data_IF_068732016681
#
_entry.id   IF_068732016681
#
_cell.length_a   1.000
_cell.length_b   1.000
_cell.length_c   1.000
_cell.angle_alpha   90.00
_cell.angle_beta   90.00
_cell.angle_gamma   90.00
#
_symmetry.space_group_name_H-M   'P 1'
#
loop_
_entity.id
_entity.type
_entity.pdbx_description
1 polymer ?
#
# COMPACT_ATOMS: atom_id res chain seq x y z
N UNK A 1 50.14 8.33 -16.94
CA UNK A 1 48.93 8.20 -16.41
C UNK A 1 48.04 7.27 -16.25
N UNK A 2 47.80 6.68 -15.07
CA UNK A 2 47.18 5.83 -14.29
C UNK A 2 46.26 6.40 -13.06
N UNK A 3 45.04 6.14 -13.52
CA UNK A 3 43.73 6.78 -12.60
C UNK A 3 43.29 5.45 -11.23
N UNK A 4 43.40 5.76 -10.30
CA UNK A 4 42.89 5.03 -9.55
C UNK A 4 41.63 4.16 -9.23
N UNK A 5 42.20 3.18 -9.17
CA UNK A 5 40.58 2.26 -7.93
C UNK A 5 40.62 2.61 -6.93
N UNK A 6 39.30 3.55 -6.72
CA UNK A 6 38.74 3.87 -5.21
C UNK A 6 38.21 2.61 -4.51
N UNK A 7 39.17 1.15 -4.27
CA UNK A 7 38.69 0.74 -3.16
C UNK A 7 38.55 1.20 -1.97
N UNK A 8 37.61 1.40 -1.28
CA UNK A 8 37.11 1.79 -0.07
C UNK A 8 37.91 0.64 0.90
N UNK A 9 39.10 1.09 1.35
CA UNK A 9 39.35 0.55 2.69
C UNK A 9 39.86 1.27 3.59
N UNK A 10 38.94 0.97 4.63
CA UNK A 10 38.77 1.90 6.29
C UNK A 10 40.29 1.66 6.60
N UNK A 11 40.99 2.58 6.41
CA UNK A 11 42.20 2.59 7.12
C UNK A 11 42.00 3.31 8.65
N UNK A 12 41.83 2.35 9.58
CA UNK A 12 42.22 2.51 11.54
C UNK A 12 43.51 3.46 11.37
N UNK A 13 43.76 4.77 11.72
CA UNK A 13 44.64 5.24 12.64
C UNK A 13 44.39 5.78 13.75
N UNK A 14 45.53 4.91 14.78
CA UNK A 14 45.44 5.60 15.71
C UNK A 14 46.56 6.03 15.96
N UNK A 15 46.66 7.06 16.35
CA UNK A 15 47.45 8.24 17.13
C UNK A 15 47.46 7.99 18.41
N UNK A 16 48.66 7.63 19.25
CA UNK A 16 48.80 7.91 20.60
C UNK A 16 48.82 9.08 21.49
N UNK A 17 47.57 9.47 22.45
CA UNK A 17 48.13 10.38 23.11
C UNK A 17 47.38 11.48 23.38
N UNK A 18 45.76 11.60 23.81
CA UNK A 18 45.25 12.65 24.72
C UNK A 18 44.12 11.73 25.99
N UNK A 19 44.56 12.06 26.75
CA UNK A 19 43.34 12.61 28.14
C UNK A 19 41.84 11.62 27.87
N UNK A 20 41.68 10.56 28.52
CA UNK A 20 40.10 10.07 28.88
C UNK A 20 39.50 10.64 29.80
N UNK A 21 38.49 11.96 28.89
CA UNK A 21 37.64 12.60 29.71
C UNK A 21 36.32 11.70 29.59
N UNK A 22 35.93 11.24 30.51
CA UNK A 22 34.56 10.24 30.67
C UNK A 22 33.71 10.38 30.17
N UNK A 23 33.32 9.57 28.73
CA UNK A 23 32.12 9.09 28.00
C UNK A 23 31.29 9.01 28.74
N UNK A 24 30.28 9.96 29.58
CA UNK A 24 29.11 9.01 30.01
C UNK A 24 28.32 8.68 28.71
N UNK A 25 27.96 7.21 28.95
CA UNK A 25 27.57 6.48 27.71
C UNK A 25 26.08 6.77 27.66
N UNK A 26 25.48 7.70 26.67
CA UNK A 26 24.68 8.38 26.80
C UNK A 26 23.22 6.87 26.62
N UNK A 27 22.02 6.98 27.72
CA UNK A 27 21.21 6.12 27.51
C UNK A 27 20.89 6.00 26.54
N UNK A 28 20.83 4.10 26.14
CA UNK A 28 19.95 3.54 24.78
C UNK A 28 19.08 4.51 24.36
N UNK A 29 19.25 5.60 23.51
CA UNK A 29 18.35 6.17 22.77
C UNK A 29 17.91 5.16 21.38
N UNK A 30 16.80 4.58 21.78
CA UNK A 30 15.65 3.97 20.60
C UNK A 30 15.75 4.71 19.17
N UNK A 31 16.48 3.77 18.15
CA UNK A 31 16.99 4.34 16.73
C UNK A 31 15.62 5.27 16.25
N UNK A 32 15.67 6.12 15.79
CA UNK A 32 14.38 6.78 15.37
C UNK A 32 13.41 6.29 14.37
N UNK A 33 14.13 5.57 13.47
CA UNK A 33 13.75 4.40 12.34
C UNK A 33 12.70 3.55 12.87
N UNK A 34 13.21 2.95 14.04
CA UNK A 34 12.60 1.80 15.24
C UNK A 34 11.10 2.41 15.55
N UNK A 35 11.23 3.81 15.79
CA UNK A 35 10.23 4.68 16.50
C UNK A 35 8.70 5.02 15.25
N UNK A 36 9.72 5.15 14.17
CA UNK A 36 8.46 5.38 13.09
C UNK A 36 8.27 4.09 12.24
N UNK A 37 8.78 3.02 12.72
CA UNK A 37 8.29 1.53 12.37
C UNK A 37 7.16 1.14 13.20
N UNK A 38 7.53 1.55 14.77
CA UNK A 38 6.36 1.34 15.12
C UNK A 38 5.48 2.18 15.18
N UNK A 39 5.14 3.29 14.92
CA UNK A 39 3.74 4.12 14.65
C UNK A 39 3.07 3.77 13.72
N UNK A 40 3.94 3.04 12.58
CA UNK A 40 3.11 2.92 11.26
C UNK A 40 2.52 1.59 11.28
N UNK A 41 3.44 0.72 11.95
CA UNK A 41 2.83 -0.43 12.57
C UNK A 41 1.67 -0.15 12.85
N UNK A 42 1.61 0.24 14.65
CA UNK A 42 0.34 0.76 15.45
C UNK A 42 -1.02 1.16 14.08
N UNK A 43 -1.14 2.13 13.44
CA UNK A 43 -1.32 2.83 12.55
C UNK A 43 -2.28 2.02 11.77
N UNK A 44 -1.01 0.77 10.85
CA UNK A 44 -1.64 0.15 10.24
C UNK A 44 -2.47 -1.00 10.61
N UNK A 45 -2.51 -1.53 12.25
CA UNK A 45 -3.42 -2.21 12.85
C UNK A 45 -4.17 -1.69 12.90
N UNK A 46 -4.45 -0.56 13.42
CA UNK A 46 -5.93 0.64 13.28
C UNK A 46 -6.47 0.09 12.25
N UNK A 47 -5.57 0.69 11.15
CA UNK A 47 -6.86 0.68 9.92
C UNK A 47 -7.19 -0.53 9.13
N UNK A 48 -6.43 -1.96 9.45
CA UNK A 48 -6.68 -2.88 8.96
C UNK A 48 -8.07 -3.90 9.92
N UNK A 49 -8.10 -3.26 11.10
CA UNK A 49 -9.02 -3.89 11.72
C UNK A 49 -10.67 -3.68 11.31
N UNK A 50 -10.07 -2.33 11.10
CA UNK A 50 -11.54 -1.14 10.11
C UNK A 50 -11.96 -2.04 9.11
N UNK A 51 -11.18 -2.30 8.01
CA UNK A 51 -11.57 -2.87 6.60
C UNK A 51 -12.43 -3.76 6.33
N UNK A 52 -12.39 -5.18 7.18
CA UNK A 52 -13.06 -6.39 7.20
C UNK A 52 -14.33 -6.12 7.38
N UNK A 53 -14.29 -5.44 8.53
CA UNK A 53 -15.82 -5.18 9.40
C UNK A 53 -16.60 -3.68 9.07
N UNK A 54 -15.81 -2.67 8.30
CA UNK A 54 -16.95 -1.88 7.73
C UNK A 54 -18.14 -1.98 6.47
N UNK A 55 -18.09 -3.66 6.20
CA UNK A 55 -19.05 -4.27 5.46
C UNK A 55 -20.06 -4.45 6.38
N UNK A 56 -19.54 -4.99 7.62
CA UNK A 56 -20.80 -5.11 8.28
C UNK A 56 -21.45 -4.22 8.98
N UNK A 57 -20.97 -3.47 9.75
CA UNK A 57 -21.73 -1.73 10.29
C UNK A 57 -22.42 -1.36 9.16
N UNK A 58 -22.17 -1.16 7.91
CA UNK A 58 -22.82 -0.72 7.21
C UNK A 58 -23.93 -1.57 6.82
N UNK A 59 -23.95 -2.47 6.94
CA UNK A 59 -24.81 -3.59 6.44
C UNK A 59 -26.24 -3.34 7.44
N UNK A 60 -25.88 -2.98 9.05
CA UNK A 60 -27.52 -3.05 9.59
C UNK A 60 -27.90 -1.63 9.42
N UNK A 61 -27.49 -0.89 8.49
CA UNK A 61 -28.23 0.58 8.03
C UNK A 61 -28.21 0.07 6.52
N UNK A 62 -27.76 -0.33 5.49
CA UNK A 62 -28.22 -0.49 4.53
C UNK A 62 -27.88 -2.06 3.94
N UNK A 63 -28.57 -2.52 3.18
CA UNK A 63 -28.25 -3.97 2.94
C UNK A 63 -27.57 -4.06 1.38
N UNK A 64 -27.41 -2.40 0.24
CA UNK A 64 -26.50 -2.05 -0.55
C UNK A 64 -24.96 -2.55 -0.35
N UNK A 65 -24.51 -3.35 -1.16
CA UNK A 65 -23.09 -3.66 -1.60
C UNK A 65 -22.46 -2.34 -2.43
N UNK A 66 -22.91 -1.59 -2.81
CA UNK A 66 -22.71 0.06 -3.69
C UNK A 66 -22.65 0.40 -2.77
N UNK A 67 -23.24 0.54 -1.25
CA UNK A 67 -23.33 1.59 -0.66
C UNK A 67 -22.05 1.35 0.38
N UNK A 68 -21.60 0.30 0.00
CA UNK A 68 -20.03 -0.20 0.76
C UNK A 68 -19.10 0.36 0.08
N UNK A 69 -18.98 -0.18 -1.13
CA UNK A 69 -18.06 0.13 -2.29
C UNK A 69 -18.22 2.11 -2.38
N UNK A 70 -19.23 2.79 -2.23
CA UNK A 70 -18.93 3.67 -2.21
C UNK A 70 -18.21 4.61 -1.00
N UNK A 71 -19.25 3.62 0.15
CA UNK A 71 -17.72 4.39 1.14
C UNK A 71 -16.25 3.85 1.25
N UNK A 72 -15.91 2.94 0.85
CA UNK A 72 -14.71 2.46 0.63
C UNK A 72 -13.95 3.70 -0.53
N UNK A 73 -14.56 4.09 -1.93
CA UNK A 73 -14.51 5.04 -2.68
C UNK A 73 -14.16 6.32 -2.29
N UNK A 74 -15.12 6.78 -1.00
CA UNK A 74 -15.05 8.20 -0.30
C UNK A 74 -13.63 7.76 0.27
N UNK A 75 -13.11 6.99 1.13
CA UNK A 75 -12.34 6.75 1.90
C UNK A 75 -10.81 7.07 1.26
N UNK A 76 -10.63 6.36 -0.04
CA UNK A 76 -9.63 6.68 -1.24
C UNK A 76 -9.71 7.86 -1.79
N UNK A 77 -11.04 8.26 -2.10
CA UNK A 77 -10.57 9.57 -2.72
C UNK A 77 -10.21 11.30 -2.00
N UNK A 78 -10.63 11.35 -0.24
CA UNK A 78 -10.18 11.36 0.88
C UNK A 78 -8.17 11.47 0.99
N UNK A 79 -8.33 10.33 0.72
CA UNK A 79 -6.67 9.94 0.77
C UNK A 79 -5.94 10.55 -0.03
N UNK A 80 -6.75 10.75 -1.52
CA UNK A 80 -5.87 11.07 -2.61
C UNK A 80 -5.55 12.77 -2.44
N UNK A 81 -6.99 13.41 -1.93
CA UNK A 81 -7.12 14.61 -2.21
C UNK A 81 -6.32 15.12 -0.88
N UNK A 82 -6.06 14.70 0.45
CA UNK A 82 -5.22 14.82 1.77
C UNK A 82 -3.72 14.85 1.37
N UNK A 83 -3.62 13.56 0.87
CA UNK A 83 -1.91 13.34 1.03
C UNK A 83 -1.23 14.43 0.30
N UNK A 84 -1.12 15.38 -1.06
CA UNK A 84 -0.79 16.34 -1.37
C UNK A 84 -0.74 17.73 0.03
N UNK A 85 -1.56 17.85 0.09
CA UNK A 85 -1.95 18.87 1.22
C UNK A 85 -1.33 18.39 2.22
N UNK A 86 -1.66 17.39 3.28
CA UNK A 86 -0.26 17.28 4.09
C UNK A 86 1.00 17.18 4.16
N UNK A 87 1.59 16.59 2.79
CA UNK A 87 2.79 16.12 2.48
C UNK A 87 3.32 17.97 2.38
N UNK A 88 2.48 18.36 1.45
CA UNK A 88 2.94 19.88 1.93
C UNK A 88 3.44 20.94 2.78
N UNK A 89 2.03 20.52 3.93
CA UNK A 89 2.55 21.05 5.35
C UNK A 89 3.31 20.52 5.90
N UNK A 90 3.85 19.21 5.90
CA UNK A 90 4.56 18.47 6.64
C UNK A 90 5.91 18.99 6.20
N UNK A 91 6.03 19.89 5.04
CA UNK A 91 7.56 20.51 4.31
C UNK A 91 7.33 21.69 4.76
N UNK A 92 6.21 22.48 5.43
CA UNK A 92 6.57 23.51 6.28
C UNK A 92 6.56 23.65 7.42
N UNK A 93 5.93 23.05 8.08
CA UNK A 93 5.73 22.87 9.76
C UNK A 93 6.50 22.11 10.77
N UNK A 94 6.96 20.92 9.75
CA UNK A 94 7.84 19.95 10.13
C UNK A 94 6.90 18.46 9.72
N UNK A 95 8.12 17.11 10.19
CA UNK A 95 7.22 16.30 9.77
C UNK A 95 6.43 15.36 11.20
N UNK A 96 7.41 16.20 12.07
CA UNK A 96 6.54 15.42 13.42
C UNK A 96 5.47 16.16 13.81
N UNK A 97 4.81 17.31 13.64
CA UNK A 97 3.48 17.79 13.98
C UNK A 97 2.35 17.17 12.85
N UNK A 98 3.00 17.13 11.72
CA UNK A 98 2.14 16.96 10.92
C UNK A 98 1.50 15.25 11.19
N UNK A 99 2.46 14.22 11.46
CA UNK A 99 2.76 13.04 11.75
C UNK A 99 1.51 12.43 13.39
N UNK A 100 1.93 13.30 14.19
CA UNK A 100 1.14 13.29 15.18
C UNK A 100 -0.65 14.29 14.94
N UNK A 101 -0.94 15.23 14.25
CA UNK A 101 -2.08 15.35 13.93
C UNK A 101 -2.97 14.70 12.80
N UNK A 102 -1.90 13.39 12.34
CA UNK A 102 -2.43 12.66 11.35
C UNK A 102 -2.96 11.63 12.58
N UNK A 103 -2.53 11.19 13.25
CA UNK A 103 -2.69 10.26 14.19
C UNK A 103 -3.89 10.20 15.14
N UNK A 104 -3.62 11.72 15.76
CA UNK A 104 -4.75 12.01 16.35
C UNK A 104 -5.95 12.01 15.83
N UNK A 105 -5.98 12.50 14.46
CA UNK A 105 -7.41 12.65 13.48
C UNK A 105 -7.51 11.31 13.75
N UNK A 106 -7.13 10.65 12.99
CA UNK A 106 -7.44 9.22 13.08
C UNK A 106 -7.79 8.32 14.03
N UNK A 107 -7.48 8.89 15.09
CA UNK A 107 -8.44 8.59 16.49
C UNK A 107 -9.13 8.71 16.88
N UNK A 108 -9.87 9.99 16.41
CA UNK A 108 -10.72 11.00 16.49
C UNK A 108 -11.92 10.35 15.49
N UNK A 109 -11.26 9.52 14.02
CA UNK A 109 -12.47 9.36 13.00
C UNK A 109 -12.35 7.97 13.17
N UNK A 110 -11.64 6.84 13.91
CA UNK A 110 -12.15 5.64 14.37
C UNK A 110 -13.38 5.60 15.14
N UNK A 111 -12.98 6.51 17.20
CA UNK A 111 -13.67 6.92 18.07
C UNK A 111 -15.66 7.38 17.45
N UNK A 112 -15.62 8.31 16.10
CA UNK A 112 -16.43 9.03 15.59
C UNK A 112 -17.24 7.61 14.57
N UNK A 113 -16.36 6.97 14.21
CA UNK A 113 -16.92 5.52 13.29
C UNK A 113 -17.93 4.52 14.38
N UNK A 114 -17.15 4.32 15.48
CA UNK A 114 -17.78 3.27 16.69
C UNK A 114 -18.90 3.79 17.38
N UNK A 115 -18.73 4.99 17.31
CA UNK A 115 -20.02 5.97 17.62
C UNK A 115 -21.52 6.07 16.86
N UNK A 116 -20.54 6.43 15.50
CA UNK A 116 -21.68 6.00 14.41
C UNK A 116 -22.48 4.64 13.55
N UNK A 117 -21.67 3.76 14.30
CA UNK A 117 -22.61 2.39 14.11
C UNK A 117 -23.17 2.62 14.97
N UNK A 118 -23.25 2.41 16.68
CA UNK A 118 -23.79 2.76 17.41
C UNK A 118 -25.10 3.66 17.64
N UNK A 119 -25.12 4.64 17.16
CA UNK A 119 -26.28 5.32 16.50
C UNK A 119 -26.58 4.71 15.55
N UNK A 120 -26.40 4.10 14.91
CA UNK A 120 -27.11 3.51 13.18
C UNK A 120 -27.04 4.54 12.12
N UNK A 121 -26.91 5.57 12.13
CA UNK A 121 -26.83 7.07 11.28
C UNK A 121 -25.73 6.51 10.50
N UNK A 122 -25.65 6.08 8.77
CA UNK A 122 -25.33 6.20 7.66
C UNK A 122 -24.40 7.75 7.07
N UNK A 123 -25.15 8.30 7.30
CA UNK A 123 -24.34 10.35 7.18
C UNK A 123 -23.05 10.15 8.20
N UNK A 124 -22.93 9.58 9.14
CA UNK A 124 -22.03 9.66 10.41
C UNK A 124 -20.81 9.06 10.29
N UNK A 125 -21.33 7.18 9.89
CA UNK A 125 -20.62 6.63 9.07
C UNK A 125 -19.79 7.12 7.62
N UNK A 126 -20.49 7.89 6.98
CA UNK A 126 -19.56 8.58 6.05
C UNK A 126 -18.68 9.71 6.05
N UNK A 127 -19.50 10.70 7.09
CA UNK A 127 -18.37 11.73 7.83
C UNK A 127 -17.04 10.82 8.04
N UNK A 128 -17.45 10.17 9.39
CA UNK A 128 -16.01 8.67 10.07
C UNK A 128 -15.32 8.48 8.96
N UNK A 129 -15.80 7.85 7.52
CA UNK A 129 -15.07 7.39 6.61
C UNK A 129 -13.96 8.39 5.75
N UNK A 130 -14.98 9.56 5.48
CA UNK A 130 -14.22 10.63 5.02
C UNK A 130 -13.04 11.12 5.51
N UNK A 131 -13.18 11.62 7.12
CA UNK A 131 -12.14 11.54 7.83
C UNK A 131 -11.38 10.87 8.11
N UNK A 132 -11.57 9.84 8.11
CA UNK A 132 -10.37 8.70 8.36
C UNK A 132 -9.32 8.55 7.32
N UNK A 133 -9.67 9.07 5.99
CA UNK A 133 -9.13 9.12 4.69
C UNK A 133 -8.56 10.18 4.76
N UNK A 134 -8.65 11.26 4.56
CA UNK A 134 -7.91 12.45 5.34
C UNK A 134 -7.12 12.26 6.03
N UNK A 135 -7.15 11.77 7.40
CA UNK A 135 -6.50 11.32 8.40
C UNK A 135 -5.13 10.07 8.21
N UNK A 136 -5.72 9.41 7.31
CA UNK A 136 -4.68 8.38 7.04
C UNK A 136 -4.05 8.68 5.50
N UNK A 137 -3.92 10.00 5.35
CA UNK A 137 -3.26 9.99 4.43
C UNK A 137 -1.81 10.70 4.38
N UNK A 138 -0.84 10.64 5.78
CA UNK A 138 0.15 10.75 5.77
C UNK A 138 1.26 10.00 5.66
N UNK A 139 1.02 8.95 4.72
CA UNK A 139 2.01 7.90 4.32
C UNK A 139 3.01 8.89 3.36
N UNK A 140 3.10 9.27 2.68
CA UNK A 140 4.31 10.38 2.12
C UNK A 140 5.19 11.28 3.68
N UNK A 141 4.38 11.29 4.03
CA UNK A 141 5.22 12.42 5.14
C UNK A 141 6.29 11.06 6.32
N UNK A 142 5.72 10.31 6.30
CA UNK A 142 6.21 9.06 7.11
C UNK A 142 7.36 8.96 5.88
N UNK A 143 7.12 8.78 4.85
CA UNK A 143 8.57 8.10 3.45
C UNK A 143 9.57 9.43 3.65
N UNK A 144 9.56 10.39 3.72
CA UNK A 144 9.64 11.89 3.58
C UNK A 144 11.09 11.90 5.08
N UNK A 145 9.67 11.49 5.88
CA UNK A 145 10.53 11.59 7.63
C UNK A 145 12.07 10.46 7.36
N UNK A 146 11.25 9.40 7.27
CA UNK A 146 12.58 7.96 7.08
C UNK A 146 13.85 8.97 5.89
N UNK A 147 13.65 9.46 5.01
CA UNK A 147 14.48 9.75 4.39
C UNK A 147 14.92 11.02 4.83
N UNK A 148 14.78 12.07 5.15
CA UNK A 148 15.13 12.96 6.02
C UNK A 148 16.52 12.56 7.17
N UNK A 149 16.30 11.05 7.71
CA UNK A 149 16.88 10.55 8.73
C UNK A 149 17.77 9.49 8.61
N UNK A 150 17.84 9.32 7.33
CA UNK A 150 18.41 7.75 6.28
C UNK A 150 19.84 8.64 5.91
N UNK A 151 20.93 7.76 5.50
CA UNK A 151 21.90 7.90 4.54
C UNK A 151 21.10 7.57 3.44
N UNK A 152 22.00 8.39 2.29
CA UNK A 152 21.40 7.84 1.13
C UNK A 152 21.40 6.17 0.34
N UNK A 153 22.78 5.47 0.92
CA UNK A 153 22.59 4.08 0.89
C UNK A 153 21.74 3.25 1.95
N UNK A 154 21.63 3.38 3.18
CA UNK A 154 20.70 2.57 3.71
C UNK A 154 19.06 3.19 3.01
N UNK A 155 18.58 4.26 2.60
CA UNK A 155 17.31 4.56 2.34
C UNK A 155 16.03 3.51 1.65
N UNK A 156 16.70 2.66 0.99
CA UNK A 156 16.06 1.81 0.06
C UNK A 156 15.73 0.85 1.21
N UNK A 157 16.30 0.00 2.19
CA UNK A 157 16.57 -0.69 3.32
C UNK A 157 15.13 -0.06 4.13
N UNK A 158 15.61 1.42 4.65
CA UNK A 158 15.04 1.93 5.64
C UNK A 158 12.93 2.48 5.30
N UNK A 159 12.91 2.41 3.87
CA UNK A 159 11.26 2.34 3.16
C UNK A 159 11.26 0.75 3.35
N UNK A 160 12.24 -0.16 3.50
CA UNK A 160 11.49 -1.46 3.33
C UNK A 160 11.05 -1.63 4.71
N UNK A 161 10.97 -1.37 5.65
CA UNK A 161 10.59 -1.35 7.07
C UNK A 161 9.08 -1.16 7.32
N UNK A 162 9.04 0.07 6.18
CA UNK A 162 7.56 0.49 6.12
C UNK A 162 6.48 -0.75 5.32
N UNK A 163 7.33 -0.79 4.54
CA UNK A 163 6.65 -2.00 3.99
C UNK A 163 6.39 -3.29 4.70
N UNK A 164 7.04 -3.56 5.64
CA UNK A 164 6.77 -4.71 6.95
C UNK A 164 6.37 -4.38 7.54
N UNK A 165 5.92 -3.15 8.41
CA UNK A 165 4.93 -2.73 9.03
C UNK A 165 3.17 -2.67 8.62
N UNK A 166 3.35 -1.89 7.22
CA UNK A 166 2.13 -2.60 6.58
C UNK A 166 1.64 -4.05 6.44
N UNK A 167 2.93 -5.08 6.22
CA UNK A 167 2.18 -6.05 5.84
C UNK A 167 2.11 -6.79 7.24
N UNK A 168 2.94 -6.62 8.11
CA UNK A 168 2.17 -7.15 10.08
C UNK A 168 1.08 -6.57 9.88
N UNK A 169 1.35 -5.82 10.25
CA UNK A 169 -0.54 -4.82 10.55
C UNK A 169 -2.09 -4.97 9.63
N UNK A 170 -1.60 -5.46 8.64
CA UNK A 170 -2.31 -6.19 7.29
C UNK A 170 -2.54 -7.39 7.67
N UNK A 171 -2.34 -7.85 7.95
CA UNK A 171 -2.28 -9.48 8.88
C UNK A 171 -2.75 -9.83 10.33
N UNK A 172 -2.10 -8.74 11.14
CA UNK A 172 -3.01 -8.81 12.33
C UNK A 172 -4.12 -8.36 12.60
N UNK A 173 -4.04 -7.12 12.08
CA UNK A 173 -5.50 -5.86 12.41
C UNK A 173 -6.89 -6.97 12.19
N UNK A 174 -6.84 -7.39 11.08
CA UNK A 174 -8.11 -8.19 10.40
C UNK A 174 -8.87 -9.66 11.98
N UNK A 175 -7.59 -9.87 12.37
CA UNK A 175 -7.45 -11.18 12.93
C UNK A 175 -8.26 -10.60 14.51
N UNK A 176 -7.09 -9.33 15.02
CA UNK A 176 -7.51 -8.19 16.07
C UNK A 176 -9.29 -8.18 15.59
N UNK A 177 -9.36 -7.45 14.94
CA UNK A 177 -10.81 -7.20 14.69
C UNK A 177 -11.63 -7.68 14.96
N UNK A 178 -11.83 -8.77 13.84
CA UNK A 178 -12.09 -10.00 14.09
C UNK A 178 -12.53 -10.78 15.14
N UNK A 179 -11.66 -10.78 16.36
CA UNK A 179 -11.62 -10.94 17.55
C UNK A 179 -12.60 -10.39 18.38
N UNK A 180 -12.24 -8.92 18.38
CA UNK A 180 -12.80 -8.32 18.81
C UNK A 180 -14.52 -7.51 18.63
N UNK A 181 -14.91 -8.33 17.48
CA UNK A 181 -16.00 -8.28 17.20
C UNK A 181 -16.99 -9.03 17.74
N UNK A 182 -16.85 -10.16 18.33
CA UNK A 182 -17.44 -10.78 19.28
C UNK A 182 -17.80 -10.02 20.29
N UNK A 183 -17.54 -8.90 20.84
CA UNK A 183 -17.97 -8.38 21.97
C UNK A 183 -19.15 -7.22 21.44
N UNK A 184 -19.27 -6.88 20.27
CA UNK A 184 -19.58 -5.90 19.41
C UNK A 184 -19.07 -5.36 18.02
N UNK A 185 -19.81 -5.33 16.90
CA UNK A 185 -19.46 -4.84 15.75
C UNK A 185 -18.77 -3.55 16.01
N UNK A 186 -19.34 -2.37 16.78
CA UNK A 186 -18.54 -1.03 17.08
C UNK A 186 -17.10 -1.32 18.33
N UNK A 187 -17.09 -1.95 18.44
CA UNK A 187 -15.54 -2.21 19.61
C UNK A 187 -14.46 -2.22 19.13
N UNK A 188 -14.77 -3.51 17.43
CA UNK A 188 -13.10 -3.09 16.71
C UNK A 188 -12.70 -1.51 16.81
N UNK A 189 -13.70 -0.73 16.00
CA UNK A 189 -13.67 0.91 16.30
C UNK A 189 -13.04 1.78 17.02
N UNK A 190 -13.73 1.40 18.15
CA UNK A 190 -13.49 2.30 19.37
C UNK A 190 -12.20 1.80 19.74
N UNK A 191 -11.71 0.68 19.80
CA UNK A 191 -10.01 -0.22 20.42
C UNK A 191 -9.57 0.33 19.09
N UNK A 192 -9.49 0.20 17.64
CA UNK A 192 -8.57 1.24 16.64
C UNK A 192 -8.51 2.69 17.02
N UNK A 193 -9.52 3.13 17.73
CA UNK A 193 -9.73 4.75 18.38
C UNK A 193 -8.51 4.91 19.39
N UNK A 194 -8.63 4.00 20.66
CA UNK A 194 -7.87 3.88 21.28
C UNK A 194 -6.36 3.89 20.79
N UNK A 195 -6.20 2.58 20.55
CA UNK A 195 -4.96 2.27 19.92
C UNK A 195 -3.94 3.56 19.29
N UNK A 196 -4.85 3.83 17.77
CA UNK A 196 -4.63 5.12 17.11
C UNK A 196 -4.09 6.17 18.71
N UNK A 197 -4.87 6.68 19.35
CA UNK A 197 -4.54 7.67 20.66
C UNK A 197 -3.44 7.56 21.21
N UNK A 198 -2.80 6.04 21.72
CA UNK A 198 -1.88 5.82 22.05
C UNK A 198 -0.51 5.77 21.39
N UNK A 199 -0.39 5.70 20.32
CA UNK A 199 0.20 5.80 19.27
C UNK A 199 0.49 7.21 19.26
N UNK A 200 -0.46 7.95 19.01
CA UNK A 200 -0.17 9.37 19.28
C UNK A 200 0.47 10.16 20.60
N UNK A 201 -0.11 9.45 21.55
CA UNK A 201 0.87 9.68 22.61
C UNK A 201 2.45 9.23 22.55
N UNK A 202 2.25 7.96 22.27
CA UNK A 202 3.51 7.21 21.88
C UNK A 202 4.47 8.36 20.98
N UNK A 203 4.35 9.01 19.94
CA UNK A 203 4.44 9.59 18.84
C UNK A 203 4.81 11.00 19.77
N UNK A 204 3.87 11.78 20.43
CA UNK A 204 4.29 13.11 20.97
C UNK A 204 5.72 12.97 21.63
N UNK A 205 6.20 11.92 22.93
CA UNK A 205 7.00 12.03 23.38
C UNK A 205 8.37 11.32 22.54
N UNK A 206 7.81 10.35 22.02
CA UNK A 206 9.52 9.38 21.57
C UNK A 206 9.78 9.75 20.30
N UNK A 207 9.08 10.33 19.07
CA UNK A 207 9.22 10.80 17.51
C UNK A 207 9.99 11.88 17.96
N UNK A 208 10.91 12.14 17.18
CA UNK A 208 12.22 13.20 17.33
C UNK A 208 11.60 13.76 16.04
N UNK A 209 11.78 15.40 15.27
CA UNK A 209 11.46 16.43 14.59
C UNK A 209 13.00 15.77 13.28
N UNK A 210 12.34 15.47 12.04
CA UNK A 210 13.31 15.03 11.44
C UNK A 210 13.85 16.50 10.25
N UNK A 211 13.04 17.32 10.19
CA UNK A 211 12.79 18.70 9.58
C UNK A 211 13.38 19.89 9.99
N UNK A 212 14.73 20.25 9.90
CA UNK A 212 15.29 21.42 10.48
C UNK A 212 14.44 22.86 10.37
N UNK A 213 14.74 23.72 11.22
CA UNK A 213 13.63 24.82 10.90
C UNK A 213 14.45 25.70 9.53
N UNK A 214 15.74 25.97 9.39
CA UNK A 214 16.75 26.22 8.08
C UNK A 214 16.10 25.61 6.45
N UNK A 215 15.37 24.45 6.71
CA UNK A 215 15.62 23.80 5.61
C UNK A 215 13.93 23.59 4.92
N UNK A 216 13.08 24.11 6.19
CA UNK A 216 11.54 24.67 5.65
C UNK A 216 10.80 25.58 4.97
N UNK A 217 12.06 26.72 4.60
CA UNK A 217 11.87 28.20 4.38
C UNK A 217 12.17 28.22 2.59
N UNK A 218 12.56 26.77 2.76
CA UNK A 218 13.50 27.17 0.94
C UNK A 218 12.83 26.10 0.12
N UNK A 219 11.70 25.45 0.83
CA UNK A 219 10.70 24.46 -0.51
C UNK A 219 9.27 25.29 -0.88
N UNK A 220 9.71 26.02 -2.20
CA UNK A 220 8.25 25.90 -3.08
C UNK A 220 7.45 25.23 -3.36
N UNK A 221 6.29 25.21 -3.18
CA UNK A 221 4.88 24.87 -3.50
C UNK A 221 4.95 24.76 -4.68
N UNK A 222 5.40 23.31 -5.35
CA UNK A 222 5.31 23.01 -6.89
C UNK A 222 3.77 22.17 -6.54
N UNK A 223 2.77 22.22 -6.91
CA UNK A 223 1.92 21.26 -7.23
C UNK A 223 2.29 20.74 -8.23
N UNK A 224 2.67 19.39 -7.54
CA UNK A 224 2.72 18.16 -9.02
C UNK A 224 1.32 18.18 -9.19
N UNK A 225 0.79 18.33 -10.03
CA UNK A 225 -0.55 17.97 -10.64
C UNK A 225 -0.50 16.27 -10.88
N UNK A 226 -1.37 16.12 -10.38
CA UNK A 226 -1.84 13.96 -10.61
C UNK A 226 -1.91 14.34 -11.72
N UNK A 227 -3.01 15.38 -12.37
CA UNK A 227 -3.28 15.08 -13.95
C UNK A 227 -2.31 14.78 -14.75
N UNK A 228 -1.06 16.07 -14.11
CA UNK A 228 0.22 16.02 -15.30
C UNK A 228 0.86 14.95 -15.20
N UNK A 229 1.22 14.22 -14.01
CA UNK A 229 1.97 13.03 -14.00
C UNK A 229 1.30 11.56 -14.68
N UNK A 230 -0.40 11.50 -14.79
CA UNK A 230 -0.55 10.78 -15.18
C UNK A 230 -0.76 10.94 -16.67
N UNK A 231 -1.01 12.33 -17.26
CA UNK A 231 -0.99 12.56 -18.53
C UNK A 231 0.85 12.33 -19.24
N UNK A 232 1.82 12.69 -18.35
CA UNK A 232 2.86 11.90 -18.78
C UNK A 232 3.13 10.63 -19.00
N UNK A 233 2.71 10.04 -17.89
CA UNK A 233 2.66 8.69 -18.06
C UNK A 233 2.13 8.18 -19.28
N UNK A 234 1.02 8.57 -19.00
CA UNK A 234 0.05 8.24 -20.63
C UNK A 234 1.08 8.33 -21.75
N UNK A 235 1.62 9.32 -22.05
CA UNK A 235 2.03 10.18 -23.19
C UNK A 235 3.23 9.63 -23.43
N UNK A 236 3.55 8.81 -22.95
CA UNK A 236 4.31 7.24 -23.15
C UNK A 236 4.18 5.62 -24.18
N UNK A 237 4.24 5.59 -24.85
CA UNK A 237 3.23 4.95 -26.42
C UNK A 237 3.63 3.44 -25.64
N UNK A 238 4.93 3.04 -25.14
CA UNK A 238 5.65 1.95 -25.17
C UNK A 238 5.28 1.42 -23.07
N UNK A 239 5.01 2.29 -22.44
CA UNK A 239 4.34 2.49 -21.26
C UNK A 239 3.13 1.76 -21.06
N UNK A 240 1.76 2.54 -22.12
CA UNK A 240 0.24 2.29 -22.18
C UNK A 240 0.10 1.08 -21.69
N UNK A 241 0.26 0.18 -22.17
CA UNK A 241 -0.55 -1.32 -21.92
C UNK A 241 0.26 -1.83 -20.66
N UNK A 242 1.51 -1.51 -20.60
CA UNK A 242 1.74 -1.89 -18.59
C UNK A 242 0.91 -0.85 -17.45
N UNK A 243 0.74 0.14 -18.01
CA UNK A 243 0.18 1.16 -17.25
C UNK A 243 -1.56 0.85 -17.31
N UNK A 244 -2.04 0.17 -18.13
CA UNK A 244 -3.54 -0.13 -18.53
C UNK A 244 -3.11 -1.67 -17.71
N UNK A 245 -2.91 -2.56 -18.06
CA UNK A 245 -2.25 -3.70 -17.53
C UNK A 245 -2.14 -3.49 -15.86
N UNK A 246 -1.22 -2.79 -15.33
CA UNK A 246 -1.69 -2.31 -13.33
C UNK A 246 -2.89 -1.83 -13.24
N UNK A 247 -3.40 -0.85 -14.16
CA UNK A 247 -4.98 -0.11 -13.53
C UNK A 247 -5.93 -1.79 -13.82
N UNK A 248 -6.25 -2.31 -14.57
CA UNK A 248 -7.06 -3.19 -14.23
C UNK A 248 -6.61 -4.63 -13.39
N UNK A 249 -5.61 -4.71 -13.37
CA UNK A 249 -5.17 -5.53 -12.30
C UNK A 249 -5.68 -4.94 -10.29
N UNK A 250 -5.33 -4.01 -10.83
CA UNK A 250 -5.63 -3.39 -9.37
C UNK A 250 -7.16 -2.92 -9.10
N UNK A 251 -7.69 -2.79 -10.11
CA UNK A 251 -9.13 -2.50 -10.11
C UNK A 251 -10.01 -3.47 -10.26
N UNK A 252 -9.52 -4.75 -10.55
CA UNK A 252 -10.22 -5.97 -9.86
C UNK A 252 -10.26 -6.35 -8.53
N UNK A 253 -8.67 -5.95 -7.83
CA UNK A 253 -8.18 -6.24 -6.63
C UNK A 253 -9.30 -5.67 -5.47
N UNK A 254 -9.07 -4.34 -5.83
CA UNK A 254 -9.80 -3.16 -5.43
C UNK A 254 -11.11 -3.33 -4.92
N UNK A 255 -11.84 -3.83 -5.90
CA UNK A 255 -13.11 -4.26 -6.01
C UNK A 255 -13.91 -5.58 -4.94
N UNK A 256 -12.52 -7.14 -5.47
CA UNK A 256 -12.83 -7.86 -4.60
C UNK A 256 -12.59 -7.22 -3.04
N UNK A 257 -11.69 -6.71 -2.75
CA UNK A 257 -10.91 -6.68 -1.72
C UNK A 257 -12.13 -5.92 -0.49
N UNK A 258 -13.07 -4.65 -0.87
CA UNK A 258 -13.96 -4.62 -0.57
C UNK A 258 -15.20 -5.22 -0.32
N UNK A 259 -15.09 -5.92 -1.82
CA UNK A 259 -16.80 -6.98 -1.75
C UNK A 259 -16.73 -8.18 -1.14
N UNK A 260 -15.43 -8.64 0.00
CA UNK A 260 -15.44 -9.67 0.03
C UNK A 260 -15.96 -9.99 1.12
N UNK A 261 -15.81 -9.22 2.28
CA UNK A 261 -17.04 -9.36 3.94
C UNK A 261 -18.52 -9.79 3.61
N UNK A 262 -19.20 -8.66 2.16
CA UNK A 262 -20.28 -9.25 1.77
C UNK A 262 -20.53 -10.49 1.34
N UNK A 263 -20.08 -11.06 -0.08
CA UNK A 263 -19.96 -12.31 -0.93
C UNK A 263 -20.03 -13.39 0.60
N UNK A 264 -18.85 -13.37 1.10
CA UNK A 264 -18.93 -14.14 2.62
C UNK A 264 -19.47 -14.58 3.54
N UNK A 265 -20.11 -13.62 3.67
CA UNK A 265 -21.65 -13.30 4.62
C UNK A 265 -22.84 -13.98 3.63
N UNK A 266 -22.95 -13.60 2.96
CA UNK A 266 -24.65 -13.95 2.34
C UNK A 266 -24.30 -15.74 1.68
N UNK A 267 -23.12 -15.78 1.08
CA UNK A 267 -23.29 -16.70 0.43
C UNK A 267 -22.77 -18.01 1.53
N UNK A 268 -21.90 -18.22 2.10
CA UNK A 268 -21.42 -18.88 3.64
C UNK A 268 -21.97 -18.48 4.62
N UNK A 269 -22.60 -17.38 5.08
CA UNK A 269 -23.00 -17.52 6.62
C UNK A 269 -21.65 -17.02 7.46
N UNK A 270 -20.41 -16.00 6.93
CA UNK A 270 -18.88 -15.87 7.44
C UNK A 270 -19.98 -14.01 8.20
N UNK A 271 -19.44 -14.34 9.78
CA UNK A 271 -19.53 -13.61 10.44
C UNK A 271 -17.97 -12.63 10.31
N UNK A 272 -18.15 -11.28 11.21
CA UNK A 272 -16.92 -10.45 11.07
C UNK A 272 -15.34 -11.57 11.37
N UNK A 273 -15.50 -12.78 12.58
CA UNK A 273 -14.37 -13.49 12.79
C UNK A 273 -13.96 -14.08 11.45
N UNK A 274 -14.85 -14.92 11.32
CA UNK A 274 -14.15 -15.95 10.28
C UNK A 274 -13.78 -14.67 8.85
N UNK A 275 -14.12 -13.40 8.57
CA UNK A 275 -13.42 -12.76 7.35
C UNK A 275 -12.30 -12.43 8.03
N UNK A 276 -11.92 -11.72 9.41
CA UNK A 276 -10.72 -11.27 9.78
C UNK A 276 -9.71 -12.28 9.86
N UNK A 277 -9.49 -13.66 9.99
CA UNK A 277 -9.03 -15.00 10.10
C UNK A 277 -8.99 -14.78 8.49
N UNK A 278 -9.63 -14.60 7.75
CA UNK A 278 -9.22 -15.11 5.85
C UNK A 278 -8.31 -13.73 5.65
N UNK A 279 -8.98 -12.82 6.01
CA UNK A 279 -8.39 -11.65 5.47
C UNK A 279 -6.53 -11.75 6.48
N UNK A 280 -6.44 -11.86 7.57
CA UNK A 280 -5.06 -12.44 8.23
C UNK A 280 -4.32 -13.33 7.56
N UNK A 281 -4.74 -14.84 6.76
CA UNK A 281 -4.13 -15.36 6.13
C UNK A 281 -3.92 -14.99 4.28
N UNK A 282 -4.58 -13.58 3.85
CA UNK A 282 -4.06 -12.85 3.00
C UNK A 282 -2.83 -12.19 3.24
N UNK A 283 -3.25 -11.66 4.10
CA UNK A 283 -1.63 -10.82 4.75
C UNK A 283 -0.63 -11.76 5.07
N UNK A 284 -0.64 -12.97 5.62
CA UNK A 284 0.36 -14.01 5.43
C UNK A 284 0.90 -14.65 4.26
N UNK A 285 -0.18 -14.75 3.11
CA UNK A 285 0.27 -15.35 2.03
C UNK A 285 0.74 -14.24 1.08
N UNK A 286 0.21 -13.25 1.07
CA UNK A 286 1.07 -11.58 0.71
C UNK A 286 2.47 -11.64 1.35
N UNK A 287 2.98 -11.29 2.43
CA UNK A 287 4.32 -11.45 3.23
C UNK A 287 5.12 -12.71 2.46
N UNK A 288 4.29 -14.09 2.38
CA UNK A 288 5.15 -15.36 2.19
C UNK A 288 5.45 -15.24 0.52
N UNK A 289 4.22 -14.74 -0.04
CA UNK A 289 4.64 -14.68 -1.45
C UNK A 289 6.26 -13.29 -1.65
N UNK A 290 5.82 -12.37 -1.52
CA UNK A 290 7.05 -11.07 -1.23
C UNK A 290 8.54 -11.43 -0.70
N UNK A 291 8.13 -12.03 0.56
CA UNK A 291 9.86 -11.76 1.41
C UNK A 291 10.56 -13.03 0.69
N UNK A 292 9.99 -14.50 0.33
CA UNK A 292 10.30 -15.59 0.15
C UNK A 292 10.70 -15.88 -1.71
N UNK A 293 9.14 -15.68 -2.31
CA UNK A 293 8.72 -16.40 -3.39
C UNK A 293 9.37 -15.36 -4.53
N UNK A 294 8.92 -14.63 -4.61
CA UNK A 294 9.39 -13.09 -5.81
C UNK A 294 11.37 -13.24 -5.76
N UNK A 295 11.83 -13.29 -4.42
CA UNK A 295 13.38 -13.13 -4.55
C UNK A 295 13.82 -14.48 -5.22
N UNK A 296 13.55 -15.77 -5.32
CA UNK A 296 13.69 -17.16 -5.39
C UNK A 296 13.23 -17.25 -7.16
N UNK A 297 11.91 -16.97 -7.31
CA UNK A 297 11.14 -16.83 -8.69
C UNK A 297 12.07 -15.80 -9.89
N UNK A 298 11.91 -14.46 -9.25
CA UNK A 298 12.21 -13.32 -10.33
C UNK A 298 13.84 -13.84 -10.63
N UNK A 299 14.99 -14.26 -10.56
CA UNK A 299 15.96 -14.63 -11.16
C UNK A 299 16.07 -15.56 -11.96
N UNK A 300 15.32 -16.66 -11.56
CA UNK A 300 14.98 -17.94 -12.43
C UNK A 300 14.04 -17.90 -13.50
N UNK A 301 13.19 -16.80 -14.00
CA UNK A 301 11.91 -16.97 -14.72
C UNK A 301 11.74 -15.46 -15.16
N UNK A 302 12.40 -14.76 -14.82
CA UNK A 302 12.77 -13.00 -15.04
C UNK A 302 11.09 -12.62 -15.40
N UNK A 303 10.86 -11.19 -15.46
CA UNK A 303 10.09 -10.22 -15.08
C UNK A 303 8.68 -10.73 -16.24
N UNK A 304 9.22 -10.93 -17.51
CA UNK A 304 7.83 -11.12 -18.40
C UNK A 304 7.13 -12.56 -17.97
N UNK A 305 7.77 -14.00 -17.70
CA UNK A 305 7.15 -14.88 -16.87
C UNK A 305 6.48 -14.56 -15.64
N UNK A 306 7.10 -14.51 -14.84
CA UNK A 306 6.27 -13.91 -13.29
C UNK A 306 4.87 -12.73 -13.63
N UNK A 307 4.88 -11.94 -14.96
CA UNK A 307 3.67 -11.24 -15.14
C UNK A 307 2.74 -12.23 -15.83
N UNK A 308 2.75 -13.02 -16.93
CA UNK A 308 2.24 -13.55 -17.34
C UNK A 308 1.56 -14.23 -16.28
N UNK A 309 2.38 -15.21 -15.78
CA UNK A 309 2.25 -15.95 -14.56
C UNK A 309 1.29 -16.18 -13.56
N UNK A 310 1.34 -14.89 -12.98
CA UNK A 310 1.16 -13.78 -12.01
C UNK A 310 -0.46 -13.95 -12.34
N UNK A 311 -0.97 -12.82 -13.66
CA UNK A 311 -1.65 -12.75 -13.92
C UNK A 311 -2.96 -13.81 -13.98
N UNK A 312 -2.24 -14.66 -14.83
CA UNK A 312 -2.86 -16.19 -15.19
C UNK A 312 -3.44 -17.09 -13.76
N UNK A 313 -2.47 -16.79 -13.17
CA UNK A 313 -3.11 -17.11 -11.74
C UNK A 313 -4.16 -16.72 -10.84
N UNK A 314 -4.44 -15.33 -10.60
CA UNK A 314 -5.37 -14.56 -10.33
C UNK A 314 -6.08 -14.34 -11.17
N UNK A 315 -6.47 -14.33 -12.52
CA UNK A 315 -7.59 -14.29 -12.88
C UNK A 315 -8.42 -16.06 -13.28
N UNK A 316 -7.79 -17.15 -12.89
CA UNK A 316 -8.03 -18.36 -12.75
C UNK A 316 -8.26 -18.21 -10.96
N UNK A 317 -8.07 -17.74 -10.36
CA UNK A 317 -8.45 -17.67 -8.83
C UNK A 317 -9.45 -16.66 -8.80
N UNK A 318 -9.74 -16.27 -9.43
CA UNK A 318 -11.25 -15.05 -9.50
C UNK A 318 -12.54 -15.98 -9.82
N UNK A 319 -12.29 -16.65 -10.93
CA UNK A 319 -13.07 -17.61 -11.90
C UNK A 319 -13.80 -18.56 -10.96
N UNK A 320 -12.55 -19.31 -10.19
CA UNK A 320 -12.99 -20.30 -9.11
C UNK A 320 -13.49 -19.88 -8.11
N UNK A 321 -13.37 -18.45 -7.57
CA UNK A 321 -13.83 -17.93 -6.24
C UNK A 321 -15.16 -17.68 -6.43
N UNK A 322 -15.42 -17.49 -7.64
CA UNK A 322 -16.96 -17.06 -8.21
C UNK A 322 -17.95 -18.16 -8.43
N UNK A 323 -17.11 -19.43 -8.60
CA UNK A 323 -17.64 -21.06 -8.22
C UNK A 323 -17.65 -21.94 -6.98
N UNK A 324 -17.14 -21.14 -6.20
CA UNK A 324 -16.76 -21.61 -4.43
C UNK A 324 -17.74 -22.14 -4.41
N UNK A 325 -18.29 -23.28 -3.55
CA UNK A 325 -19.42 -24.10 -3.32
C UNK A 325 -19.41 -24.70 -1.64
N UNK A 326 -17.85 -24.16 -0.94
CA UNK A 326 -17.50 -24.45 0.09
C UNK A 326 -16.88 -23.35 0.84
N UNK A 327 -16.88 -22.75 1.89
CA UNK A 327 -16.00 -21.89 2.30
C UNK A 327 -14.74 -22.03 2.54
N UNK A 328 -14.44 -23.37 2.90
CA UNK A 328 -13.06 -23.96 3.03
C UNK A 328 -12.26 -23.85 1.73
N UNK A 329 -12.95 -23.72 0.50
CA UNK A 329 -12.39 -23.51 -0.91
C UNK A 329 -11.58 -22.25 -1.07
N UNK A 330 -11.97 -21.29 -0.15
CA UNK A 330 -11.17 -19.73 -0.45
C UNK A 330 -10.56 -19.70 -0.01
N UNK A 331 -9.60 -20.34 1.01
CA UNK A 331 -8.61 -20.78 2.04
C UNK A 331 -7.30 -20.80 0.44
N UNK A 332 -6.88 -21.77 -0.20
CA UNK A 332 -6.40 -22.04 -1.04
C UNK A 332 -6.53 -21.38 -2.29
N UNK A 333 -7.93 -20.82 -2.78
CA UNK A 333 -8.01 -19.77 -3.66
C UNK A 333 -7.31 -18.22 -3.51
N UNK A 334 -7.74 -17.73 -2.47
CA UNK A 334 -6.84 -16.33 -1.85
C UNK A 334 -5.40 -16.97 -1.90
N UNK A 335 -4.49 -18.15 -1.42
CA UNK A 335 -3.45 -18.10 -1.70
C UNK A 335 -2.67 -18.06 -3.01
N UNK A 336 -3.58 -18.59 -3.63
CA UNK A 336 -3.85 -18.85 -5.28
C UNK A 336 -3.65 -16.88 -5.61
N UNK A 337 -4.02 -16.36 -5.88
CA UNK A 337 -4.54 -14.91 -5.58
C UNK A 337 -3.74 -14.57 -5.35
N UNK A 338 -3.12 -14.14 -4.16
CA UNK A 338 -2.17 -13.47 -3.31
C UNK A 338 -0.44 -13.89 -4.18
N UNK A 339 -0.60 -15.16 -4.20
CA UNK A 339 0.74 -15.78 -5.06
C UNK A 339 0.12 -14.78 -6.89
N UNK A 340 -0.82 -14.64 -7.56
CA UNK A 340 -0.66 -13.80 -8.68
C UNK A 340 -0.05 -12.45 -8.69
N UNK A 341 -1.02 -12.25 -7.73
CA UNK A 341 -0.77 -10.41 -7.57
C UNK A 341 0.81 -10.33 -6.62
N UNK A 342 1.24 -10.94 -6.06
CA UNK A 342 2.44 -10.61 -5.33
C UNK A 342 3.73 -11.14 -6.21
N UNK A 343 3.61 -11.38 -7.44
CA UNK A 343 4.61 -11.83 -8.35
C UNK A 343 4.27 -10.74 -9.64
N UNK A 344 3.28 -10.76 -10.07
CA UNK A 344 2.91 -9.59 -11.35
C UNK A 344 2.68 -8.16 -10.71
N UNK A 345 2.46 -7.84 -9.78
CA UNK A 345 2.64 -5.99 -9.40
C UNK A 345 3.73 -5.41 -9.12
N UNK A 346 4.99 -6.75 -8.57
CA UNK A 346 6.29 -6.19 -8.38
C UNK A 346 7.25 -5.85 -9.76
N UNK A 347 6.81 -6.87 -10.61
CA UNK A 347 7.30 -7.21 -12.17
C UNK A 347 7.09 -6.11 -13.08
N UNK A 348 5.49 -5.87 -12.64
CA UNK A 348 5.08 -4.69 -13.42
C UNK A 348 5.45 -3.18 -13.30
N UNK A 349 5.49 -2.81 -12.11
CA UNK A 349 6.42 -1.53 -11.15
C UNK A 349 8.00 -1.79 -12.16
N UNK A 350 8.68 -2.52 -11.80
CA UNK A 350 10.01 -2.87 -12.70
C UNK A 350 10.05 -2.51 -14.06
N UNK A 351 9.24 -3.23 -14.65
CA UNK A 351 8.71 -2.94 -16.32
C UNK A 351 9.05 -1.04 -16.54
N UNK A 352 7.84 -0.68 -15.68
CA UNK A 352 7.01 0.71 -16.35
C UNK A 352 8.91 1.04 -15.84
N UNK A 353 9.29 1.23 -14.81
CA UNK A 353 10.69 1.69 -13.99
C UNK A 353 11.53 2.03 -15.19
N UNK A 354 11.98 0.86 -15.99
CA UNK A 354 13.24 0.30 -16.88
C UNK A 354 12.79 1.08 -17.64
N UNK A 355 11.44 1.27 -18.51
CA UNK A 355 10.70 1.56 -19.58
C UNK A 355 10.78 3.10 -19.77
N UNK A 356 10.48 3.88 -18.98
CA UNK A 356 10.63 4.97 -19.06
C UNK A 356 11.94 6.16 -19.00
N UNK A 357 13.26 5.11 -18.93
CA UNK A 357 14.53 5.26 -18.95
C UNK A 357 15.26 6.36 -17.37
N UNK A 358 16.70 6.82 -17.93
CA UNK A 358 17.15 6.95 -16.89
C UNK A 358 16.42 8.90 -16.54
N UNK A 359 16.20 9.03 -15.27
CA UNK A 359 15.92 10.27 -15.12
C UNK A 359 14.55 11.02 -15.00
N UNK A 360 13.81 9.88 -16.04
CA UNK A 360 12.23 9.75 -16.14
C UNK A 360 11.23 9.15 -15.33
N UNK A 361 12.25 8.03 -14.63
CA UNK A 361 11.78 6.89 -13.71
C UNK A 361 10.04 7.52 -12.61
N UNK A 362 11.16 8.60 -12.14
CA UNK A 362 10.04 9.14 -11.06
C UNK A 362 8.17 9.89 -11.85
N UNK A 363 8.93 10.26 -12.55
CA UNK A 363 7.04 10.41 -14.07
C UNK A 363 6.36 9.53 -13.79
N UNK A 364 6.85 8.38 -14.60
CA UNK A 364 6.51 7.39 -14.85
C UNK A 364 6.04 6.53 -13.67
N UNK A 365 6.74 6.58 -12.92
CA UNK A 365 6.06 5.99 -11.74
C UNK A 365 5.02 6.87 -10.81
N UNK A 366 4.86 7.88 -10.74
CA UNK A 366 3.73 8.92 -10.52
C UNK A 366 2.47 8.77 -10.98
N UNK A 367 2.58 8.92 -12.80
CA UNK A 367 1.12 8.73 -13.25
C UNK A 367 0.66 6.69 -12.93
N UNK A 368 2.23 5.96 -12.57
CA UNK A 368 1.41 4.86 -11.82
C UNK A 368 0.24 4.89 -10.86
N UNK A 369 1.14 5.57 -9.64
CA UNK A 369 0.66 5.75 -8.73
C UNK A 369 -0.91 6.44 -8.53
N UNK A 370 -1.21 7.76 -9.40
CA UNK A 370 -2.44 8.23 -9.86
C UNK A 370 -3.33 7.23 -10.36
N UNK A 371 -2.99 6.06 -11.48
CA UNK A 371 -4.11 5.37 -11.57
C UNK A 371 -3.97 3.91 -10.50
N UNK A 372 -3.38 3.56 -10.00
CA UNK A 372 -3.27 2.92 -8.67
C UNK A 372 -4.58 3.64 -7.50
N UNK A 373 -4.49 4.97 -7.39
CA UNK A 373 -5.62 5.52 -6.75
C UNK A 373 -6.66 5.48 -7.21
N UNK A 374 -6.71 5.96 -8.43
CA UNK A 374 -8.17 5.58 -9.51
C UNK A 374 -8.87 4.59 -9.29
N UNK A 375 -7.81 3.39 -9.92
CA UNK A 375 -8.55 1.52 -9.36
C UNK A 375 -9.10 1.90 -7.77
N UNK A 376 -8.66 2.30 -6.43
CA UNK A 376 -9.02 2.35 -5.53
C UNK A 376 -10.45 3.21 -5.34
N UNK A 377 -10.52 3.94 -6.02
CA UNK A 377 -11.94 4.94 -6.10
C UNK A 377 -12.62 3.97 -6.65
N UNK A 378 -12.51 3.84 -7.97
CA UNK A 378 -13.55 3.15 -8.79
C UNK A 378 -13.79 2.01 -8.72
N UNK A 379 -12.88 0.88 -8.40
CA UNK A 379 -12.36 -0.70 -7.90
C UNK A 379 -14.11 -1.30 -7.33
N UNK A 380 -14.05 -0.55 -5.89
CA UNK A 380 -14.98 -0.97 -5.05
C UNK A 380 -16.67 -0.88 -4.77
N UNK A 381 -17.20 0.37 -5.56
CA UNK A 381 -18.04 0.98 -6.34
C UNK A 381 -18.73 -0.40 -7.51
N UNK A 382 -17.90 -0.46 -8.26
CA UNK A 382 -18.18 -1.17 -9.26
C UNK A 382 -18.62 -2.82 -9.26
N UNK A 383 -17.52 -3.25 -8.30
CA UNK A 383 -18.04 -4.74 -7.60
C UNK A 383 -19.12 -4.68 -6.42
N UNK A 384 -19.78 -3.34 -5.99
CA UNK A 384 -20.86 -3.24 -5.22
C UNK A 384 -21.94 -3.03 -6.37
N UNK A 385 -21.72 -2.59 -7.25
CA UNK A 385 -22.85 -2.26 -8.24
C UNK A 385 -23.01 -3.61 -8.83
N UNK A 386 -22.08 -4.12 -9.53
CA UNK A 386 -22.06 -6.20 -9.61
C UNK A 386 -22.85 -7.02 -8.81
N UNK A 387 -22.44 -6.88 -7.55
CA UNK A 387 -22.92 -7.16 -6.90
C UNK A 387 -24.57 -7.35 -6.58
N UNK A 388 -24.87 -6.02 -6.52
CA UNK A 388 -26.37 -5.22 -6.19
C UNK A 388 -27.31 -6.12 -7.47
N UNK A 389 -26.69 -6.08 -8.71
CA UNK A 389 -27.35 -6.09 -9.68
C UNK A 389 -27.35 -7.86 -10.62
N UNK A 390 -26.33 -8.38 -10.06
CA UNK A 390 -26.22 -9.41 -10.89
C UNK A 390 -25.67 -10.80 -9.73
N UNK A 391 -26.20 -10.49 -8.71
CA UNK A 391 -25.28 -11.42 -7.35
C UNK A 391 -24.26 -12.05 -6.85
N UNK A 392 -23.94 -12.50 -6.12
CA UNK A 392 -22.45 -12.98 -5.01
C UNK A 392 -21.46 -13.39 -5.88
N UNK A 393 -21.61 -13.96 -7.54
CA UNK A 393 -20.59 -13.94 -7.75
C UNK A 393 -20.33 -13.06 -8.89
N UNK A 394 -20.72 -12.17 -9.26
CA UNK A 394 -20.55 -11.44 -10.52
C UNK A 394 -19.51 -10.56 -10.46
N UNK A 395 -18.84 -10.27 -8.68
CA UNK A 395 -17.54 -8.70 -9.19
C UNK A 395 -16.44 -9.94 -8.74
N UNK A 396 -16.49 -11.29 -8.49
CA UNK A 396 -15.63 -12.31 -8.99
C UNK A 396 -15.28 -12.45 -10.76
N UNK A 397 -16.49 -12.84 -11.51
CA UNK A 397 -16.38 -12.74 -12.71
C UNK A 397 -15.64 -11.78 -13.36
N UNK A 398 -16.38 -10.77 -12.77
CA UNK A 398 -16.23 -9.31 -13.77
C UNK A 398 -14.44 -8.91 -13.27
N UNK A 399 -13.88 -9.09 -12.17
CA UNK A 399 -12.80 -9.39 -11.77
C UNK A 399 -11.69 -10.42 -12.13
N UNK A 400 -11.99 -11.48 -12.84
CA UNK A 400 -11.31 -12.28 -13.83
C UNK A 400 -11.39 -11.68 -14.91
N UNK A 401 -12.25 -10.95 -15.68
CA UNK A 401 -12.42 -10.68 -16.91
C UNK A 401 -11.46 -9.31 -17.05
N UNK A 402 -11.54 -8.51 -15.64
CA UNK A 402 -10.83 -7.45 -16.14
C UNK A 402 -9.35 -7.97 -15.62
N UNK A 403 -9.23 -9.03 -14.71
CA UNK A 403 -7.45 -9.47 -14.98
C UNK A 403 -7.01 -10.28 -16.50
N UNK A 404 -8.01 -10.94 -17.00
CA UNK A 404 -7.29 -11.30 -18.15
C UNK A 404 -7.51 -10.46 -19.36
N UNK A 405 -8.01 -9.06 -19.38
CA UNK A 405 -7.78 -7.76 -19.52
C UNK A 405 -6.32 -7.33 -19.49
N UNK A 406 -5.75 -7.16 -18.67
CA UNK A 406 -4.38 -6.94 -17.65
C UNK A 406 -3.83 -7.82 -18.11
N UNK A 407 -3.88 -9.18 -18.26
CA UNK A 407 -3.04 -10.28 -19.02
C UNK A 407 -2.92 -10.02 -20.23
N UNK A 408 -3.98 -9.89 -21.61
CA UNK A 408 -3.60 -9.36 -22.44
C UNK A 408 -2.97 -7.97 -23.08
N UNK A 409 -3.40 -6.98 -22.16
CA UNK A 409 -2.62 -5.81 -22.16
C UNK A 409 -0.64 -6.06 -21.70
N UNK A 410 -0.62 -6.87 -21.05
CA UNK A 410 0.64 -6.88 -20.36
C UNK A 410 1.58 -7.98 -21.70
N UNK A 411 0.97 -8.80 -22.11
CA UNK A 411 1.11 -9.57 -23.06
C UNK A 411 2.01 -8.33 -24.46
N UNK A 412 0.50 -7.52 -24.95
CA UNK A 412 0.85 -7.28 -25.75
C UNK A 412 2.19 -6.22 -25.43
N UNK A 413 2.24 -5.32 -23.97
CA UNK A 413 3.23 -4.46 -24.35
C UNK A 413 4.41 -5.33 -23.85
N UNK A 414 4.77 -6.18 -23.46
CA UNK A 414 6.29 -6.63 -23.31
C UNK A 414 6.16 -7.10 -24.88
N UNK A 415 5.55 -7.88 -25.40
CA UNK A 415 5.60 -7.92 -27.30
C UNK A 415 6.14 -6.88 -28.28
N UNK A 416 5.42 -5.50 -27.30
CA UNK A 416 5.86 -4.04 -28.08
C UNK A 416 7.60 -4.09 -27.70
N UNK A 417 7.78 -3.99 -26.27
CA UNK A 417 8.79 -3.97 -26.03
C UNK A 417 10.32 -4.77 -26.89
N UNK A 418 9.63 -6.09 -26.63
CA UNK A 418 10.63 -7.18 -27.63
C UNK A 418 11.10 -6.47 -29.19
N UNK A 419 9.85 -6.26 -29.33
CA UNK A 419 10.25 -5.85 -30.79
C UNK A 419 11.13 -4.20 -31.28
N UNK A 420 10.88 -3.72 -30.11
CA UNK A 420 11.54 -2.16 -30.44
C UNK A 420 13.49 -2.58 -30.11
N UNK A 421 13.59 -3.85 -30.02
CA UNK A 421 14.84 -4.22 -29.86
C UNK A 421 15.83 -3.46 -28.63
N UNK A 422 16.58 -4.29 -27.65
CA UNK A 422 17.41 -3.66 -27.16
C UNK A 422 18.43 -2.27 -27.41
N UNK A 423 18.63 -1.88 -26.91
CA UNK A 423 19.33 -0.98 -27.51
C UNK A 423 20.65 -1.56 -26.66
N UNK A 424 21.40 -1.95 -28.36
CA UNK A 424 22.96 -2.54 -28.08
C UNK A 424 23.46 -1.36 -26.89
N UNK A 425 23.89 -2.67 -25.61
CA UNK A 425 24.76 -2.08 -24.63
C UNK A 425 26.23 -1.43 -25.60
N UNK A 426 26.57 -0.54 -25.27
CA UNK A 426 28.04 -0.40 -26.18
C UNK A 426 28.85 -1.32 -24.89
N UNK A 427 29.16 -2.19 -26.01
CA UNK A 427 30.09 -3.18 -25.43
C UNK A 427 31.65 -2.89 -26.60
N UNK A 428 32.92 -2.50 -25.02
CA UNK A 428 33.96 -2.03 -25.99
C UNK A 428 34.17 -0.97 -26.34
N UNK A 429 34.39 0.17 -25.35
CA UNK A 429 35.21 1.30 -25.66
C UNK A 429 36.34 0.56 -26.11
N UNK A 430 37.03 0.61 -27.18
CA UNK A 430 38.23 0.05 -27.71
C UNK A 430 39.78 0.00 -26.63
N UNK A 431 40.15 -0.53 -25.63
CA UNK A 431 41.36 -0.46 -25.75
C UNK A 431 42.64 -0.63 -26.59
N UNK A 432 42.66 0.03 -27.59
CA UNK A 432 44.00 -0.02 -28.38
C UNK A 432 44.58 1.05 -28.65
N UNK A 433 46.23 1.00 -28.67
CA UNK A 433 46.74 0.60 -28.56
C UNK A 433 47.70 0.41 -27.08
#
# INVERSE_FOLDING_TARGET
MRLERQTCRAAIYISPGKAITSMSAPLRRSSPLLIVFLCVLIDMLGYSMIVPLLPFIVHEQSESALMVGMLSALYALMQLLAAPVLGALSDRIGRRPVLIGSLLASSGAYALLGIAGMVGSLPLIGLAVAWGGAAGASIPTVQAYISDRCKPCERTRSLGLVGAAFGIGLMVGPAAGGLLSVYGLNVPALAAGLLALLNTLFALFMLPESLPLERRMRRSLSPLSIAGQIGYAVALPNLRPLLLAVFLLNLAFAGLQSNFPIFSSERFGWDPLNNGVFFAFVGFCGVFTQAFLVGRLLPRFGEPLLIVGGLSLMSLSLSLTALAAKAWMLFPLIGLMALGLGLALPSLTSLIAGGAGEGRQGAALGGMQALLSLALIFGPPLAGMLFDLYGPSAPYLSGSFLTAGSLAAAVFGLWAVLRQGRPKCPLHVDQQP
#
